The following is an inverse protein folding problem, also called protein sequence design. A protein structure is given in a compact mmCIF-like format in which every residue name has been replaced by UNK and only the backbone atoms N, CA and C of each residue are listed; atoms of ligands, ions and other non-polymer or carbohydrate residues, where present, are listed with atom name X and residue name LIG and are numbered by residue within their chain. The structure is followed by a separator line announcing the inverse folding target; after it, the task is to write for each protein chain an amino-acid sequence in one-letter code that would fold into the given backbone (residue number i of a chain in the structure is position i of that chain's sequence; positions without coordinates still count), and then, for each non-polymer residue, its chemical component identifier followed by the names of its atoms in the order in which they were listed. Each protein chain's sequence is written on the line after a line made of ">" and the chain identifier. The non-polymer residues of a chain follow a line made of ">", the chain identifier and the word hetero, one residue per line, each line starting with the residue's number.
data_IF_957877277917
#
_entry.id   IF_957877277917
#
_cell.length_a   1.000
_cell.length_b   1.000
_cell.length_c   1.000
_cell.angle_alpha   90.00
_cell.angle_beta   90.00
_cell.angle_gamma   90.00
#
_symmetry.space_group_name_H-M   'P 1'
#
loop_
_entity.id
_entity.type
_entity.pdbx_description
1 polymer ?
#
# COMPACT_ATOMS: atom_id res chain seq x y z
N UNK A 1 34.56 -17.80 -53.58
CA UNK A 1 34.12 -16.56 -52.87
C UNK A 1 32.69 -17.17 -52.20
N UNK A 2 32.12 -18.26 -52.23
CA UNK A 2 30.96 -18.42 -51.29
C UNK A 2 31.29 -18.69 -49.74
N UNK A 3 32.62 -19.32 -49.09
CA UNK A 3 32.22 -19.90 -48.29
C UNK A 3 32.70 -18.69 -47.13
N UNK A 4 33.40 -17.49 -47.49
CA UNK A 4 34.19 -16.17 -47.09
C UNK A 4 32.82 -15.23 -46.78
N UNK A 5 31.95 -15.52 -47.10
CA UNK A 5 30.54 -14.28 -47.22
C UNK A 5 29.91 -15.36 -46.09
N UNK A 6 29.74 -16.66 -46.16
CA UNK A 6 28.75 -17.32 -45.10
C UNK A 6 29.77 -17.12 -43.90
N UNK A 7 30.96 -17.14 -43.34
CA UNK A 7 31.70 -17.12 -42.13
C UNK A 7 31.48 -15.67 -41.55
N UNK A 8 31.68 -14.42 -42.57
CA UNK A 8 31.10 -13.14 -42.27
C UNK A 8 29.46 -12.89 -41.72
N UNK A 9 28.48 -13.82 -42.40
CA UNK A 9 26.80 -13.61 -41.88
C UNK A 9 26.87 -14.38 -40.45
N UNK A 10 27.92 -15.65 -40.08
CA UNK A 10 27.91 -16.19 -39.13
C UNK A 10 28.19 -15.55 -37.67
N UNK A 11 29.31 -14.66 -37.84
CA UNK A 11 30.20 -14.22 -37.29
C UNK A 11 29.28 -12.80 -37.01
N UNK A 12 28.39 -12.11 -38.07
CA UNK A 12 27.51 -10.98 -37.88
C UNK A 12 26.49 -10.95 -36.60
N UNK A 13 25.76 -12.76 -37.48
CA UNK A 13 24.59 -12.97 -36.59
C UNK A 13 25.43 -13.63 -34.77
N UNK A 14 26.25 -13.92 -34.84
CA UNK A 14 26.81 -14.18 -33.64
C UNK A 14 27.28 -13.07 -32.33
N UNK A 15 27.77 -11.56 -33.36
CA UNK A 15 28.30 -10.41 -32.89
C UNK A 15 26.54 -10.15 -32.46
N UNK A 16 25.76 -9.82 -33.15
CA UNK A 16 24.47 -9.45 -33.05
C UNK A 16 23.40 -10.25 -31.72
N UNK A 17 23.73 -11.63 -31.55
CA UNK A 17 23.63 -12.58 -31.00
C UNK A 17 24.34 -12.33 -29.27
N UNK A 18 25.57 -11.83 -29.27
CA UNK A 18 26.36 -10.88 -28.28
C UNK A 18 25.81 -9.95 -28.04
N UNK A 19 25.38 -8.68 -28.90
CA UNK A 19 25.20 -7.42 -28.79
C UNK A 19 23.92 -7.07 -27.78
N UNK A 20 23.06 -8.46 -27.25
CA UNK A 20 21.84 -8.28 -27.11
C UNK A 20 21.43 -9.04 -25.76
N UNK A 21 22.31 -9.97 -24.86
CA UNK A 21 22.75 -10.09 -23.83
C UNK A 21 23.69 -8.93 -22.81
N UNK A 22 22.55 -8.47 -22.26
CA UNK A 22 23.02 -7.59 -20.99
C UNK A 22 23.30 -8.80 -19.58
N UNK A 23 24.27 -8.72 -18.98
CA UNK A 23 25.03 -9.57 -18.25
C UNK A 23 23.89 -9.31 -16.88
N UNK A 24 23.30 -10.90 -16.25
CA UNK A 24 22.79 -10.75 -15.17
C UNK A 24 23.10 -9.96 -13.88
N UNK A 25 24.42 -9.33 -14.03
CA UNK A 25 24.64 -8.84 -12.69
C UNK A 25 24.49 -6.94 -13.52
N UNK A 26 24.39 -6.73 -14.52
CA UNK A 26 23.71 -5.39 -15.24
C UNK A 26 22.76 -4.98 -14.90
N UNK A 27 21.53 -6.19 -15.19
CA UNK A 27 20.42 -6.19 -14.99
C UNK A 27 20.11 -5.93 -13.92
N UNK A 28 20.29 -6.55 -12.65
CA UNK A 28 20.08 -6.46 -11.34
C UNK A 28 20.48 -5.31 -11.02
N UNK A 29 21.59 -4.50 -11.23
CA UNK A 29 22.39 -3.37 -11.32
C UNK A 29 21.61 -2.11 -11.76
N UNK A 30 20.76 -2.78 -12.43
CA UNK A 30 19.91 -1.12 -13.28
C UNK A 30 18.51 -1.56 -12.47
N UNK A 31 18.12 -2.88 -11.83
CA UNK A 31 17.07 -2.53 -11.32
C UNK A 31 17.32 -1.91 -9.83
N UNK A 32 18.47 -2.26 -9.07
CA UNK A 32 18.11 -1.44 -7.91
C UNK A 32 18.77 0.17 -8.56
N UNK A 33 19.12 0.46 -9.25
CA UNK A 33 19.16 1.96 -9.96
C UNK A 33 17.74 2.60 -10.18
N UNK A 34 17.31 1.86 -10.86
CA UNK A 34 15.56 2.46 -10.78
C UNK A 34 15.18 2.38 -9.65
N UNK A 35 14.64 1.47 -9.43
CA UNK A 35 14.16 1.29 -7.67
C UNK A 35 14.53 2.48 -6.88
N UNK A 36 16.04 3.22 -6.86
CA UNK A 36 16.26 4.07 -5.91
C UNK A 36 15.51 5.13 -6.06
N UNK A 37 15.41 5.37 -7.85
CA UNK A 37 14.87 6.87 -8.80
C UNK A 37 13.45 6.59 -8.43
N UNK A 38 13.22 5.60 -8.19
CA UNK A 38 11.57 5.37 -8.05
C UNK A 38 11.20 5.42 -6.65
N UNK A 39 11.91 5.34 -5.20
CA UNK A 39 11.45 5.48 -4.51
C UNK A 39 11.38 7.22 -3.91
N UNK A 40 12.80 8.01 -4.71
CA UNK A 40 12.85 9.65 -4.04
C UNK A 40 11.67 10.21 -4.74
N UNK A 41 11.38 9.38 -5.97
CA UNK A 41 9.97 10.08 -6.66
C UNK A 41 8.65 9.82 -5.93
N UNK A 42 8.42 8.66 -5.22
CA UNK A 42 7.46 8.15 -4.35
C UNK A 42 7.39 9.11 -3.27
N UNK A 43 8.80 9.25 -2.83
CA UNK A 43 8.39 9.67 -1.09
C UNK A 43 8.54 11.45 -1.35
N UNK A 44 8.74 11.81 -2.27
CA UNK A 44 8.46 13.26 -2.54
C UNK A 44 7.09 13.45 -3.19
N UNK A 45 5.99 12.58 -3.50
CA UNK A 45 4.77 12.72 -3.78
C UNK A 45 3.78 12.55 -2.39
N UNK A 46 4.45 11.84 -1.49
CA UNK A 46 3.72 11.22 0.19
C UNK A 46 4.39 12.35 0.77
N UNK A 47 5.63 13.47 0.89
CA UNK A 47 5.92 14.11 1.71
C UNK A 47 5.35 15.18 1.13
N UNK A 48 4.82 15.86 0.07
CA UNK A 48 3.98 16.51 -0.31
C UNK A 48 2.72 17.03 0.66
N UNK A 49 2.01 15.57 0.42
CA UNK A 49 0.51 15.17 0.81
C UNK A 49 0.37 15.32 2.50
N UNK A 50 1.64 15.01 2.87
CA UNK A 50 1.70 14.83 4.35
C UNK A 50 2.09 16.05 5.02
N UNK A 51 2.98 17.27 4.36
CA UNK A 51 3.18 18.94 4.77
C UNK A 51 1.93 19.45 4.26
N UNK A 52 1.05 19.16 5.02
CA UNK A 52 -0.36 20.19 4.55
C UNK A 52 -0.63 21.04 5.87
N UNK A 53 -0.98 22.40 5.59
CA UNK A 53 -0.89 22.99 6.89
C UNK A 53 -2.42 22.98 7.83
N UNK A 54 -2.46 23.12 8.90
CA UNK A 54 -3.95 23.18 9.95
C UNK A 54 -4.79 23.77 9.43
N UNK A 55 -4.89 24.53 8.77
CA UNK A 55 -5.40 25.50 7.43
C UNK A 55 -6.84 24.68 6.32
N UNK A 56 -5.39 24.39 6.07
CA UNK A 56 -5.59 23.20 4.60
C UNK A 56 -6.82 21.88 4.96
N UNK A 57 -6.25 21.45 6.20
CA UNK A 57 -6.68 19.95 6.94
C UNK A 57 -8.26 20.34 7.25
N UNK A 58 -8.70 21.59 7.53
CA UNK A 58 -10.02 22.15 7.35
C UNK A 58 -11.02 22.02 6.33
N UNK A 59 -10.46 21.65 4.98
CA UNK A 59 -11.14 21.72 3.86
C UNK A 59 -10.89 20.26 3.13
N UNK A 60 -11.41 19.27 3.44
CA UNK A 60 -10.91 18.35 2.63
C UNK A 60 -11.70 18.30 1.46
N UNK A 61 -11.45 18.90 0.72
CA UNK A 61 -11.72 18.96 -0.81
C UNK A 61 -10.32 19.66 -1.41
N UNK A 62 -9.25 20.56 -0.50
CA UNK A 62 -7.97 20.73 -0.94
C UNK A 62 -7.06 19.71 -0.64
N UNK A 63 -7.49 18.72 0.66
CA UNK A 63 -6.49 17.75 1.13
C UNK A 63 -7.11 16.53 -0.54
N UNK A 64 -8.08 15.98 -0.89
CA UNK A 64 -8.40 15.63 -1.79
C UNK A 64 -8.19 15.81 -3.19
N UNK A 65 -7.63 16.99 -3.26
CA UNK A 65 -7.04 17.92 -4.90
C UNK A 65 -6.06 17.77 -4.74
N UNK A 66 -5.10 17.57 -3.88
CA UNK A 66 -3.40 17.40 -3.58
C UNK A 66 -3.09 15.73 -3.63
N UNK A 67 -4.35 14.86 -3.18
CA UNK A 67 -3.91 13.66 -3.17
C UNK A 67 -4.33 12.90 -4.83
N UNK A 68 -5.12 13.66 -4.79
CA UNK A 68 -5.32 13.62 -6.47
C UNK A 68 -4.58 13.74 -7.16
N UNK A 69 -3.59 14.79 -7.71
CA UNK A 69 -3.11 15.42 -8.10
C UNK A 69 -1.87 14.10 -8.00
N UNK A 70 -0.92 13.94 -6.52
CA UNK A 70 -0.23 13.13 -6.46
C UNK A 70 -0.74 11.49 -6.45
N UNK A 71 -1.31 11.40 -6.68
CA UNK A 71 -1.96 10.12 -7.29
C UNK A 71 -2.08 9.56 -8.56
N UNK A 72 -2.11 10.67 -9.70
CA UNK A 72 -1.62 10.54 -10.67
C UNK A 72 -0.17 10.34 -11.60
N UNK A 73 0.22 11.25 -10.65
CA UNK A 73 1.73 11.15 -10.97
C UNK A 73 2.59 9.88 -10.27
N UNK A 74 2.31 9.49 -9.25
CA UNK A 74 2.90 8.41 -8.67
C UNK A 74 2.04 6.72 -9.44
N UNK A 75 0.80 6.81 -9.98
CA UNK A 75 0.46 5.69 -11.08
C UNK A 75 1.16 6.08 -12.56
N UNK A 76 1.98 7.23 -12.60
CA UNK A 76 2.73 7.53 -13.87
C UNK A 76 4.14 6.77 -13.60
N UNK A 77 4.84 7.65 -12.51
CA UNK A 77 5.71 7.17 -12.43
C UNK A 77 6.10 5.71 -12.07
N UNK A 78 5.44 4.61 -11.43
CA UNK A 78 4.88 3.20 -11.36
C UNK A 78 5.05 2.39 -12.70
N UNK A 79 4.37 3.14 -13.62
CA UNK A 79 4.01 2.44 -14.90
C UNK A 79 5.83 2.88 -15.73
N UNK A 80 6.21 3.98 -15.21
CA UNK A 80 7.39 3.97 -15.81
C UNK A 80 8.61 3.47 -15.17
N UNK A 81 8.70 3.06 -14.11
CA UNK A 81 9.39 2.37 -12.95
C UNK A 81 9.56 0.86 -13.65
N UNK A 82 8.18 0.07 -13.65
CA UNK A 82 8.33 -1.22 -14.24
C UNK A 82 8.45 -1.34 -15.95
N UNK A 83 8.39 -0.70 -16.63
CA UNK A 83 8.81 -0.54 -18.00
C UNK A 83 10.61 0.05 -17.89
N UNK A 84 11.54 0.90 -17.34
CA UNK A 84 12.50 1.13 -17.31
C UNK A 84 14.22 0.02 -16.53
N UNK A 85 13.88 -1.41 -16.51
CA UNK A 85 14.39 -2.01 -15.80
C UNK A 85 13.98 -3.43 -16.51
N UNK A 86 15.10 -4.27 -17.02
CA UNK A 86 14.46 -6.10 -17.82
C UNK A 86 14.18 -6.86 -16.49
N UNK A 87 12.87 -7.38 -17.21
CA UNK A 87 12.58 -8.26 -15.84
C UNK A 87 13.14 -9.19 -15.91
N UNK A 88 14.11 -9.92 -16.27
CA UNK A 88 15.23 -11.22 -15.76
C UNK A 88 16.04 -10.46 -14.53
N UNK A 89 15.85 -9.35 -14.32
CA UNK A 89 16.71 -8.65 -12.98
C UNK A 89 15.74 -9.19 -11.63
N UNK A 90 14.36 -9.62 -11.99
CA UNK A 90 13.89 -10.35 -10.93
C UNK A 90 13.78 -11.66 -10.94
N UNK A 91 14.66 -12.54 -11.60
CA UNK A 91 15.05 -14.03 -11.14
C UNK A 91 15.59 -13.89 -9.88
N UNK A 92 16.60 -12.68 -9.84
CA UNK A 92 17.22 -12.83 -8.35
C UNK A 92 16.35 -12.59 -7.10
N UNK A 93 15.90 -13.09 -6.59
CA UNK A 93 15.21 -13.61 -5.23
C UNK A 93 15.05 -12.59 -4.32
N UNK A 94 16.05 -12.13 -4.09
CA UNK A 94 16.13 -10.79 -3.37
C UNK A 94 15.51 -9.45 -3.83
N UNK A 95 16.01 -9.09 -5.52
CA UNK A 95 15.46 -8.46 -5.86
C UNK A 95 13.89 -8.36 -6.56
N UNK A 96 13.62 -9.74 -6.38
CA UNK A 96 11.73 -10.02 -6.50
C UNK A 96 11.05 -9.05 -5.54
N UNK A 97 11.56 -9.96 -3.99
CA UNK A 97 11.26 -9.21 -2.52
C UNK A 97 10.89 -7.85 -2.62
N UNK A 98 11.84 -7.20 -3.30
CA UNK A 98 12.25 -5.71 -2.82
C UNK A 98 11.11 -5.28 -4.00
N UNK A 99 10.83 -5.77 -5.34
CA UNK A 99 10.00 -4.87 -6.21
C UNK A 99 8.67 -5.50 -5.68
N UNK A 100 8.33 -6.50 -4.99
CA UNK A 100 7.15 -6.91 -4.32
C UNK A 100 6.79 -6.30 -3.36
N UNK A 101 7.58 -5.71 -2.49
CA UNK A 101 7.37 -4.55 -1.01
C UNK A 101 6.90 -3.42 -1.57
N UNK A 102 8.00 -2.82 -2.59
CA UNK A 102 7.41 -1.56 -2.96
C UNK A 102 6.22 -1.32 -4.25
N UNK A 103 6.33 -2.44 -4.94
CA UNK A 103 5.10 -2.58 -5.79
C UNK A 103 3.68 -2.52 -4.52
N UNK A 104 3.28 -3.06 -3.85
CA UNK A 104 2.73 -3.57 -3.00
C UNK A 104 2.49 -2.38 -1.75
N UNK A 105 3.26 -1.23 -1.85
CA UNK A 105 3.20 0.05 -0.88
C UNK A 105 2.56 0.79 -1.66
N UNK A 106 3.18 0.65 -2.98
CA UNK A 106 2.71 1.80 -3.65
C UNK A 106 1.14 1.52 -4.24
N UNK A 107 0.75 0.19 -4.52
CA UNK A 107 -0.47 0.05 -4.50
C UNK A 107 -1.26 0.77 -3.25
N UNK A 108 -0.97 0.27 -2.31
CA UNK A 108 -1.46 1.07 -0.87
C UNK A 108 -2.17 2.77 -1.12
N UNK A 109 -1.08 3.16 -1.33
CA UNK A 109 -1.39 4.26 -1.35
C UNK A 109 -1.73 5.11 -2.62
N UNK A 110 -2.03 4.02 -4.28
CA UNK A 110 -2.95 4.36 -4.70
C UNK A 110 -4.60 4.12 -4.31
N UNK A 111 -4.52 3.48 -4.13
CA UNK A 111 -6.01 2.64 -3.49
C UNK A 111 -6.47 3.73 -2.23
N UNK A 112 -5.39 3.98 -1.37
CA UNK A 112 -5.64 5.40 -0.55
C UNK A 112 -6.20 6.45 -1.50
N UNK A 113 -5.71 6.99 -1.97
CA UNK A 113 -5.95 8.36 -2.90
C UNK A 113 -7.03 8.06 -3.78
N UNK A 114 -7.22 6.92 -4.19
CA UNK A 114 -8.34 6.68 -4.93
C UNK A 114 -9.74 6.23 -3.95
N UNK A 115 -9.31 5.80 -2.87
CA UNK A 115 -10.61 5.67 -1.94
C UNK A 115 -11.08 7.29 -1.39
N UNK A 116 -10.05 7.92 -1.15
CA UNK A 116 -10.11 9.11 -0.79
C UNK A 116 -11.26 10.22 -1.78
N UNK A 117 -10.81 10.06 -2.72
CA UNK A 117 -11.64 10.77 -4.11
C UNK A 117 -12.74 10.68 -4.11
N UNK A 118 -13.13 9.03 -4.10
CA UNK A 118 -14.44 8.44 -4.29
C UNK A 118 -15.45 9.04 -2.87
N UNK A 119 -14.85 8.86 -1.56
CA UNK A 119 -15.42 9.66 -0.30
C UNK A 119 -15.49 10.91 -1.28
N UNK A 120 -14.84 11.67 -1.65
CA UNK A 120 -15.55 13.08 -1.52
C UNK A 120 -16.69 13.51 -2.24
N UNK A 121 -16.96 12.40 -3.58
CA UNK A 121 -17.60 12.34 -5.01
C UNK A 121 -19.20 12.27 -4.14
N UNK A 122 -19.29 11.51 -2.93
CA UNK A 122 -20.39 10.67 -2.09
C UNK A 122 -21.23 11.91 -1.81
N UNK A 123 -22.87 11.49 -1.82
CA UNK A 123 -23.74 12.57 -1.65
C UNK A 123 -23.92 13.30 -0.84
N UNK A 124 -24.04 14.50 -0.23
CA UNK A 124 -24.20 15.18 0.88
C UNK A 124 -22.97 14.80 1.64
N UNK A 125 -21.83 15.16 1.65
CA UNK A 125 -20.39 14.66 2.22
C UNK A 125 -20.12 15.69 2.88
N UNK A 126 -19.72 16.01 4.15
CA UNK A 126 -18.80 17.23 4.88
C UNK A 126 -17.82 16.81 5.34
N UNK A 127 -17.29 17.61 6.10
CA UNK A 127 -15.48 17.30 6.58
C UNK A 127 -15.59 15.84 7.41
N UNK A 128 -16.92 15.93 8.80
CA UNK A 128 -16.46 15.26 9.73
C UNK A 128 -17.47 13.65 8.89
N UNK A 129 -18.09 13.67 7.81
CA UNK A 129 -18.59 12.41 7.52
C UNK A 129 -17.31 11.40 6.34
N UNK A 130 -16.67 12.84 5.64
CA UNK A 130 -15.56 12.63 4.93
C UNK A 130 -14.31 11.80 6.09
N UNK A 131 -13.62 12.84 6.92
CA UNK A 131 -13.01 12.17 7.89
C UNK A 131 -13.34 11.21 8.40
N UNK A 132 -14.77 10.58 9.06
CA UNK A 132 -14.86 9.50 9.64
C UNK A 132 -14.40 8.18 8.42
N UNK A 133 -14.69 7.90 7.49
CA UNK A 133 -14.66 7.07 6.01
C UNK A 133 -13.07 7.42 5.83
N UNK A 134 -12.38 7.90 5.94
CA UNK A 134 -11.17 8.48 5.66
C UNK A 134 -9.94 7.68 6.85
N UNK A 135 -10.17 7.93 7.58
CA UNK A 135 -10.01 7.49 9.30
C UNK A 135 -9.47 5.51 9.12
N UNK A 136 -10.81 4.97 8.89
CA UNK A 136 -10.69 3.75 8.69
C UNK A 136 -9.83 3.44 7.10
N UNK A 137 -10.18 3.88 6.12
CA UNK A 137 -8.80 4.00 5.02
C UNK A 137 -7.64 4.07 5.19
N UNK A 138 -7.29 5.04 6.43
CA UNK A 138 -5.79 5.08 6.74
C UNK A 138 -5.73 3.77 7.57
N UNK A 139 -6.23 3.78 8.89
CA UNK A 139 -6.09 2.64 9.59
C UNK A 139 -5.76 1.36 8.69
N UNK A 140 -6.68 0.77 7.66
CA UNK A 140 -6.43 -0.16 7.15
C UNK A 140 -4.69 -0.27 5.93
N UNK A 141 -4.21 0.96 5.36
CA UNK A 141 -3.56 1.38 4.85
C UNK A 141 -1.96 1.25 5.27
N UNK A 142 -2.07 1.98 6.63
CA UNK A 142 -1.06 2.56 7.41
C UNK A 142 -0.59 0.62 8.53
N UNK A 143 -1.60 -0.18 8.37
CA UNK A 143 -1.26 -1.29 9.20
C UNK A 143 -0.50 -2.47 7.83
N UNK A 144 -0.89 -2.10 6.73
CA UNK A 144 -0.96 -2.96 5.54
C UNK A 144 0.51 -2.38 5.10
N UNK A 145 0.75 -1.05 4.92
CA UNK A 145 2.02 -0.56 4.71
C UNK A 145 3.48 -0.87 5.29
N UNK A 146 3.36 -0.82 6.85
CA UNK A 146 4.31 -1.35 7.94
C UNK A 146 4.57 -2.82 7.83
N UNK A 147 3.56 -3.49 7.14
CA UNK A 147 3.92 -5.35 7.02
C UNK A 147 4.78 -5.53 5.78
N UNK A 148 4.84 -4.19 4.92
CA UNK A 148 5.53 -4.67 3.99
C UNK A 148 7.16 -3.69 4.03
N UNK A 149 6.81 -3.01 4.71
CA UNK A 149 8.36 -2.45 5.89
C UNK A 149 9.30 -3.96 6.03
N UNK A 150 8.49 -4.41 7.01
CA UNK A 150 9.13 -5.86 7.75
C UNK A 150 9.49 -6.88 6.20
N UNK A 151 8.61 -7.30 5.33
CA UNK A 151 8.93 -7.65 4.17
C UNK A 151 10.29 -6.79 3.18
N UNK A 152 10.34 -5.70 3.31
CA UNK A 152 11.88 -4.96 2.69
C UNK A 152 13.00 -4.80 3.87
N UNK A 153 12.74 -4.83 4.84
CA UNK A 153 13.65 -5.66 6.18
C UNK A 153 14.19 -6.66 5.84
N UNK A 154 13.06 -8.20 5.38
CA UNK A 154 13.57 -8.91 5.27
C UNK A 154 14.61 -9.14 4.06
N UNK A 155 13.99 -8.68 2.97
CA UNK A 155 15.09 -8.43 1.83
C UNK A 155 16.23 -7.96 1.97
N UNK A 156 16.71 -7.49 2.97
CA UNK A 156 17.84 -6.84 3.34
C UNK A 156 17.93 -5.48 2.51
N UNK A 157 16.84 -4.83 2.11
CA UNK A 157 16.07 -3.82 1.20
C UNK A 157 17.53 -2.63 1.09
N UNK A 158 17.77 -2.16 2.42
CA UNK A 158 18.84 -1.07 2.67
C UNK A 158 20.35 -1.36 2.77
N UNK A 159 20.32 -2.77 1.96
CA UNK A 159 21.98 -3.38 2.40
C UNK A 159 22.21 -3.39 0.56
N UNK A 160 20.90 -3.25 -0.17
CA UNK A 160 20.98 -3.67 -1.51
C UNK A 160 20.54 -2.21 -2.14
N UNK A 161 19.63 -1.33 -1.75
CA UNK A 161 19.43 -0.03 -2.26
C UNK A 161 20.71 0.72 -2.13
N UNK A 162 20.24 2.58 -2.39
CA UNK A 162 20.96 3.38 -1.57
C UNK A 162 20.33 3.38 -0.17
N UNK A 163 21.25 3.18 0.48
CA UNK A 163 20.63 3.65 2.37
C UNK A 163 20.47 4.74 2.08
N UNK A 164 20.32 5.77 2.28
CA UNK A 164 19.73 7.06 2.54
C UNK A 164 18.20 7.64 1.98
N UNK A 165 18.44 6.94 0.25
CA UNK A 165 16.89 6.97 -0.26
C UNK A 165 15.93 5.53 0.31
N UNK A 166 16.67 4.78 0.90
CA UNK A 166 15.38 3.46 1.57
C UNK A 166 15.32 4.05 2.83
N UNK A 167 16.04 4.58 3.49
CA UNK A 167 15.67 5.20 5.17
C UNK A 167 14.68 5.75 4.84
N UNK A 168 14.76 7.07 4.34
CA UNK A 168 13.56 7.85 4.33
C UNK A 168 12.58 7.76 3.26
N UNK A 169 12.61 6.78 2.80
CA UNK A 169 11.62 6.17 2.06
C UNK A 169 10.50 5.37 3.18
N UNK A 170 11.54 4.35 4.05
CA UNK A 170 10.91 3.63 5.11
C UNK A 170 10.48 4.68 6.24
N UNK A 171 11.31 5.67 6.69
CA UNK A 171 10.59 6.61 7.34
C UNK A 171 9.39 6.78 7.20
N UNK A 172 9.51 7.46 6.11
CA UNK A 172 7.93 7.96 5.21
C UNK A 172 6.54 7.31 5.39
N UNK A 173 6.71 6.36 5.02
CA UNK A 173 5.83 4.90 4.99
C UNK A 173 5.68 4.78 6.62
N UNK A 174 6.43 4.86 7.81
CA UNK A 174 6.09 4.48 8.76
C UNK A 174 5.53 5.69 9.67
N UNK A 175 5.79 6.94 9.24
CA UNK A 175 4.98 7.52 9.93
C UNK A 175 3.75 7.40 10.60
N UNK A 176 3.00 6.93 9.20
CA UNK A 176 1.23 6.70 9.17
C UNK A 176 1.01 5.95 10.31
N UNK A 177 1.93 4.85 10.22
CA UNK A 177 1.88 3.67 11.48
C UNK A 177 2.08 4.25 13.02
N UNK A 178 2.86 5.11 13.09
CA UNK A 178 3.11 5.80 14.38
C UNK A 178 1.49 6.18 14.88
N UNK A 179 1.10 6.92 13.90
CA UNK A 179 -0.10 7.34 14.58
C UNK A 179 -1.33 6.45 14.15
N UNK A 180 -1.37 5.63 13.96
CA UNK A 180 -2.37 4.16 13.79
C UNK A 180 -3.35 3.98 15.49
N UNK A 181 -3.01 4.32 16.54
CA UNK A 181 -3.65 4.82 17.54
C UNK A 181 -4.68 5.34 17.54
N UNK A 182 -4.16 6.77 17.39
CA UNK A 182 -5.09 8.02 17.12
C UNK A 182 -5.96 7.93 16.22
N UNK A 183 -5.51 7.14 14.95
CA UNK A 183 -6.15 7.25 13.70
C UNK A 183 -7.25 6.15 14.34
N UNK A 184 -6.99 5.43 14.46
CA UNK A 184 -8.34 4.12 14.83
C UNK A 184 -9.07 4.72 15.85
N UNK A 185 -8.68 5.32 17.20
CA UNK A 185 -9.28 5.86 18.04
C UNK A 185 -10.32 7.15 17.66
N UNK A 186 -9.80 8.03 17.02
CA UNK A 186 -10.98 8.76 16.24
C UNK A 186 -11.94 8.19 15.09
N UNK A 187 -11.19 7.34 14.67
CA UNK A 187 -12.42 6.57 13.72
C UNK A 187 -13.64 5.61 14.66
N UNK A 188 -13.07 5.14 15.55
CA UNK A 188 -14.60 4.81 16.69
C UNK A 188 -14.88 5.78 17.40
N UNK A 189 -14.70 6.94 17.64
CA UNK A 189 -15.62 8.05 18.70
C UNK A 189 -16.27 8.62 17.75
N UNK A 190 -16.15 8.45 16.35
CA UNK A 190 -17.08 9.22 15.31
C UNK A 190 -18.47 8.18 14.97
N UNK A 191 -18.30 7.00 15.26
CA UNK A 191 -19.43 5.68 15.18
C UNK A 191 -20.71 6.44 15.63
N UNK A 192 -22.20 6.07 15.34
CA UNK A 192 -23.34 6.44 15.72
C UNK A 192 -23.50 7.81 15.88
N UNK A 193 -22.98 8.83 15.34
CA UNK A 193 -23.31 10.03 15.20
C UNK A 193 -23.89 10.79 13.49
N UNK A 194 -24.58 9.74 13.14
CA UNK A 194 -25.19 9.96 11.76
C UNK A 194 -24.40 10.78 10.90
N UNK A 195 -23.25 9.70 10.78
CA UNK A 195 -22.23 10.48 9.69
C UNK A 195 -21.77 9.09 8.42
N UNK A 196 -23.39 8.33 8.23
CA UNK A 196 -23.42 7.72 7.06
C UNK A 196 -23.18 8.14 5.33
N UNK A 197 -22.44 7.09 4.89
CA UNK A 197 -22.16 7.00 3.37
C UNK A 197 -23.30 6.28 3.08
N UNK A 198 -24.28 6.38 1.74
CA UNK A 198 -24.70 4.88 1.21
C UNK A 198 -23.56 4.00 0.86
N UNK A 199 -24.23 3.16 0.82
CA UNK A 199 -23.28 1.61 0.75
C UNK A 199 -22.69 1.35 -0.50
N UNK A 200 -22.91 2.31 -1.26
CA UNK A 200 -21.94 2.05 -2.72
C UNK A 200 -20.82 2.49 -2.91
N UNK A 201 -20.51 4.19 -2.16
CA UNK A 201 -19.79 5.20 -2.04
C UNK A 201 -18.65 4.82 -0.84
N UNK A 202 -19.32 4.04 -0.21
CA UNK A 202 -17.90 3.47 1.22
C UNK A 202 -16.89 2.44 -0.14
N UNK A 203 -15.94 2.44 0.33
CA UNK A 203 -15.21 1.25 -0.17
C UNK A 203 -14.49 0.63 -0.14
N UNK A 204 -14.84 -0.85 -0.32
CA UNK A 204 -15.60 -2.09 0.09
C UNK A 204 -13.69 -2.86 -0.25
N UNK A 205 -13.59 -3.19 0.90
CA UNK A 205 -12.44 -4.55 1.17
C UNK A 205 -12.62 -5.90 1.03
N UNK A 206 -11.88 -6.40 0.04
CA UNK A 206 -11.96 -8.28 0.04
C UNK A 206 -11.18 -8.27 0.60
N UNK A 207 -11.39 -8.77 2.38
CA UNK A 207 -10.34 -9.07 3.33
C UNK A 207 -9.55 -10.59 3.01
N UNK A 208 -10.24 -11.17 1.93
CA UNK A 208 -9.58 -12.54 1.89
C UNK A 208 -8.56 -12.01 -0.20
N UNK A 209 -8.04 -10.81 -0.60
CA UNK A 209 -7.11 -10.53 -1.55
C UNK A 209 -6.39 -9.41 -0.72
N UNK A 210 -6.70 -8.89 0.35
CA UNK A 210 -6.09 -7.81 1.87
C UNK A 210 -4.68 -8.88 2.19
N UNK A 211 -4.63 -10.37 2.20
CA UNK A 211 -3.98 -11.30 2.66
C UNK A 211 -2.32 -11.19 1.69
N UNK A 212 -2.55 -10.38 0.78
CA UNK A 212 -1.54 -10.06 -0.31
C UNK A 212 -0.43 -9.63 0.54
N UNK A 213 -0.90 -8.51 1.38
CA UNK A 213 0.02 -7.38 2.27
C UNK A 213 0.35 -7.95 3.41
N UNK A 214 0.16 -9.53 3.58
CA UNK A 214 0.48 -9.95 4.72
C UNK A 214 2.22 -9.79 5.10
N UNK A 215 3.09 -9.70 5.90
CA UNK A 215 4.09 -9.82 6.06
C UNK A 215 4.89 -11.24 6.22
N UNK A 216 6.39 -11.28 5.80
CA UNK A 216 6.52 -13.30 5.52
C UNK A 216 6.26 -13.63 7.19
N UNK A 217 6.38 -13.68 7.93
CA UNK A 217 6.15 -14.04 9.06
C UNK A 217 4.60 -14.59 9.42
N UNK A 218 3.51 -13.81 9.06
CA UNK A 218 1.83 -14.06 8.91
C UNK A 218 1.36 -14.98 8.06
N UNK A 219 2.31 -16.10 8.35
CA UNK A 219 1.98 -17.43 7.51
C UNK A 219 0.99 -18.19 8.27
N UNK A 220 0.19 -18.38 9.60
CA UNK A 220 -1.17 -18.25 9.91
C UNK A 220 -2.25 -18.00 8.98
N UNK A 221 -3.36 -19.12 9.34
CA UNK A 221 -4.85 -18.70 9.11
C UNK A 221 -5.64 -18.44 10.15
N UNK A 222 -6.59 -17.74 9.93
CA UNK A 222 -7.78 -17.99 10.95
C UNK A 222 -9.31 -18.55 10.29
N UNK A 223 -9.98 -19.46 10.72
CA UNK A 223 -11.09 -19.91 10.40
C UNK A 223 -12.02 -18.72 10.17
N UNK A 224 -12.85 -19.41 9.60
CA UNK A 224 -14.39 -18.30 9.28
C UNK A 224 -14.98 -18.18 10.27
N UNK A 225 -15.60 -19.19 10.76
CA UNK A 225 -16.20 -18.75 12.25
C UNK A 225 -15.21 -17.67 12.98
N UNK A 226 -14.00 -17.96 13.59
CA UNK A 226 -13.46 -17.45 14.38
C UNK A 226 -13.32 -15.72 14.03
N UNK A 227 -13.38 -15.85 12.74
CA UNK A 227 -13.18 -14.04 12.06
C UNK A 227 -14.93 -13.68 12.27
N UNK A 228 -15.99 -14.57 12.11
CA UNK A 228 -17.01 -13.77 11.76
C UNK A 228 -17.47 -13.50 13.40
N UNK A 229 -17.17 -14.57 13.83
CA UNK A 229 -17.34 -14.34 15.63
C UNK A 229 -16.62 -12.93 15.64
N UNK A 230 -15.80 -12.52 15.73
CA UNK A 230 -14.91 -11.34 15.85
C UNK A 230 -15.40 -10.16 15.24
N UNK A 231 -16.08 -10.66 13.87
CA UNK A 231 -16.77 -9.22 13.28
C UNK A 231 -18.40 -8.55 13.76
N UNK A 232 -19.10 -10.19 14.29
CA UNK A 232 -20.12 -9.86 14.96
C UNK A 232 -20.26 -9.23 16.30
N UNK A 233 -18.95 -9.11 16.78
CA UNK A 233 -18.50 -8.22 18.39
C UNK A 233 -17.96 -6.82 17.86
N UNK A 234 -17.24 -6.21 16.79
CA UNK A 234 -17.19 -4.90 16.11
C UNK A 234 -18.25 -4.41 15.60
N UNK A 235 -19.43 -5.07 14.76
CA UNK A 235 -20.13 -4.50 14.29
C UNK A 235 -21.39 -4.09 14.76
N UNK A 236 -21.43 -4.58 16.14
CA UNK A 236 -22.12 -4.06 17.03
C UNK A 236 -22.19 -2.21 17.65
N UNK A 237 -20.97 -2.05 17.02
CA UNK A 237 -20.69 -1.03 17.70
C UNK A 237 -20.15 -0.15 16.89
N UNK A 238 -20.31 -0.44 15.55
CA UNK A 238 -19.65 0.29 14.09
C UNK A 238 -21.38 0.95 13.69
N UNK A 239 -21.09 1.95 12.70
CA UNK A 239 -22.23 2.21 11.91
C UNK A 239 -22.19 1.50 10.47
N UNK A 240 -23.81 1.06 10.00
CA UNK A 240 -24.11 -0.15 9.06
C UNK A 240 -23.16 0.66 7.63
N UNK A 241 -22.22 1.78 7.67
CA UNK A 241 -21.65 1.67 6.40
C UNK A 241 -20.31 1.31 6.63
N UNK A 242 -19.89 1.07 7.70
CA UNK A 242 -18.76 0.67 8.48
C UNK A 242 -18.55 -0.57 8.77
N UNK A 243 -19.23 -1.64 8.87
CA UNK A 243 -19.21 -2.83 9.09
C UNK A 243 -18.34 -3.83 8.21
N UNK A 244 -17.78 -4.47 9.29
CA UNK A 244 -17.05 -5.83 9.09
C UNK A 244 -17.92 -6.89 8.24
N UNK A 245 -17.42 -7.26 6.59
CA UNK A 245 -18.08 -7.97 6.17
C UNK A 245 -17.64 -9.35 6.68
N UNK A 246 -18.59 -10.77 6.70
CA UNK A 246 -18.71 -11.94 6.83
C UNK A 246 -17.88 -12.83 5.64
N UNK A 247 -17.28 -13.59 6.15
CA UNK A 247 -16.41 -14.38 5.14
C UNK A 247 -16.91 -15.62 5.14
N UNK A 248 -16.83 -16.54 4.22
CA UNK A 248 -17.08 -18.08 3.90
C UNK A 248 -15.64 -18.86 4.15
N UNK A 249 -14.55 -18.49 4.14
CA UNK A 249 -13.27 -19.12 3.72
C UNK A 249 -12.23 -18.89 4.92
N UNK A 250 -11.72 -19.37 5.05
CA UNK A 250 -10.55 -18.82 6.64
C UNK A 250 -9.86 -17.58 5.79
N UNK A 251 -8.85 -16.52 6.35
CA UNK A 251 -8.62 -15.56 6.34
C UNK A 251 -7.04 -15.82 6.73
N UNK A 252 -6.39 -15.04 5.88
CA UNK A 252 -5.15 -14.74 6.44
C UNK A 252 -4.15 -14.18 8.02
N UNK A 253 -4.05 -14.73 9.40
CA UNK A 253 -4.09 -13.57 10.63
C UNK A 253 -3.70 -12.31 10.31
N UNK A 254 -2.91 -11.79 9.70
CA UNK A 254 -2.75 -10.53 8.85
C UNK A 254 -4.35 -9.66 9.13
N UNK A 255 -5.01 -10.33 8.21
CA UNK A 255 -6.40 -9.73 7.85
C UNK A 255 -7.28 -10.02 9.43
N UNK A 256 -7.44 -11.22 10.02
CA UNK A 256 -7.70 -11.19 11.30
C UNK A 256 -7.51 -9.69 12.46
N UNK A 257 -5.96 -9.72 12.16
CA UNK A 257 -5.18 -8.16 13.18
C UNK A 257 -5.92 -6.89 12.95
N UNK A 258 -6.04 -6.59 11.38
CA UNK A 258 -6.95 -5.51 11.59
C UNK A 258 -8.18 -5.61 12.17
N UNK A 259 -8.85 -6.15 12.13
CA UNK A 259 -9.66 -6.44 12.66
C UNK A 259 -10.01 -6.32 14.46
N UNK A 260 -8.94 -6.92 14.61
CA UNK A 260 -8.38 -7.07 16.02
C UNK A 260 -8.36 -5.89 16.59
N UNK A 261 -7.57 -5.13 16.28
CA UNK A 261 -7.10 -3.63 16.63
C UNK A 261 -8.18 -2.90 16.27
N UNK A 262 -9.41 -2.91 15.89
CA UNK A 262 -10.64 -2.42 15.95
C UNK A 262 -11.17 -2.81 17.45
N UNK A 263 -11.68 -4.29 17.70
CA UNK A 263 -12.40 -4.65 18.35
C UNK A 263 -11.58 -3.75 20.06
N UNK A 264 -9.88 -4.36 19.66
CA UNK A 264 -9.13 -3.66 21.27
C UNK A 264 -9.37 -2.29 21.49
N UNK A 265 -9.47 -1.52 20.46
CA UNK A 265 -10.14 0.30 20.97
C UNK A 265 -11.16 0.38 21.44
N UNK A 266 -12.37 -0.42 20.84
CA UNK A 266 -13.63 -0.24 21.49
C UNK A 266 -14.19 -1.21 22.73
N UNK A 267 -12.99 -1.76 23.28
CA UNK A 267 -13.07 -2.40 24.38
C UNK A 267 -12.69 -1.60 25.42
N UNK A 268 -11.76 -0.66 25.01
CA UNK A 268 -10.69 0.88 25.84
C UNK A 268 -11.95 1.58 25.84
N UNK A 269 -12.51 2.15 25.19
CA UNK A 269 -13.40 2.54 25.12
C UNK A 269 -14.87 2.32 26.27
N UNK A 270 -15.39 1.39 25.93
CA UNK A 270 -16.31 0.80 26.90
C UNK A 270 -15.67 1.02 28.46
N UNK A 271 -14.40 0.64 28.22
CA UNK A 271 -13.77 0.53 30.31
C UNK A 271 -13.54 1.72 30.69
N UNK A 272 -13.12 3.02 29.81
CA UNK A 272 -12.85 4.40 29.68
C UNK A 272 -14.43 5.42 30.13
N UNK A 273 -15.46 4.64 29.82
CA UNK A 273 -17.16 5.31 29.88
C UNK A 273 -17.04 6.28 28.97
N UNK A 274 -16.79 6.41 27.95
CA UNK A 274 -16.85 7.40 26.94
C UNK A 274 -18.09 7.04 25.96
#
# INVERSE_FOLDING_TARGET
>A
MKVTKLLMFVSMIAVLLLAGCQSQEDKEKEFRKQTNIYLEKLTKEIDKTDNTSEEELSDYKKTVAKTDKANKKIKKDFKDYKDSFDKDALDNKKNKKIYTGVSNITELYINLYDNLNKISKAKDVDTIKFSKHALNDFYITYFAQANQIDNLQDAKAEKTLNKDVYSHFEDTVLKGYQDLPQVIGSYIMVQGHGQDLDKKDVPKYDMTKYAKYKNNDDTKTVSAKKYNDLADKVNKELDDDSQAPHIHKSVNEFVYKILQGKYDVLKEKERHGY
#
